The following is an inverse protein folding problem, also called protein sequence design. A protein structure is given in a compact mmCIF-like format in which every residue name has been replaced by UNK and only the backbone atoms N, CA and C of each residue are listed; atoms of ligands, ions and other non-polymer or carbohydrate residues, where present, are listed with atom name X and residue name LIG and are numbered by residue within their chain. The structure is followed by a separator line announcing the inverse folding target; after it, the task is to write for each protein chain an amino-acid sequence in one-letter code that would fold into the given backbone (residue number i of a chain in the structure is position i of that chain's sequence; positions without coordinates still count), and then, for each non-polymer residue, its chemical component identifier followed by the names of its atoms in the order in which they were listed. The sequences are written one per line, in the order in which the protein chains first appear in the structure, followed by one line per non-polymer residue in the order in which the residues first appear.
data_IF_077132743876
#
_entry.id   IF_077132743876
#
_cell.length_a   1.000
_cell.length_b   1.000
_cell.length_c   1.000
_cell.angle_alpha   90.00
_cell.angle_beta   90.00
_cell.angle_gamma   90.00
#
_symmetry.space_group_name_H-M   'P 1'
#
loop_
_entity.id
_entity.type
_entity.pdbx_description
1 polymer ?
#
# COMPACT_ATOMS: atom_id res chain seq x y z
N UNK A 1 11.41 -26.14 -13.10
CA UNK A 1 11.42 -25.29 -11.51
C UNK A 1 13.01 -25.77 -11.28
N UNK A 2 13.56 -25.01 -10.99
CA UNK A 2 14.81 -24.75 -9.73
C UNK A 2 14.28 -23.69 -9.06
N UNK A 3 15.35 -24.53 -7.50
CA UNK A 3 15.49 -23.30 -6.64
C UNK A 3 16.91 -23.34 -6.01
N UNK A 4 17.39 -22.31 -6.01
CA UNK A 4 19.15 -21.88 -5.32
C UNK A 4 18.60 -21.29 -4.18
N UNK A 5 19.80 -22.00 -3.29
CA UNK A 5 19.64 -21.07 -1.53
C UNK A 5 20.73 -20.45 -2.18
N UNK A 6 20.98 -19.11 -2.02
CA UNK A 6 21.87 -18.11 -2.18
C UNK A 6 22.97 -17.09 -1.05
N UNK A 7 21.78 -16.83 -0.19
CA UNK A 7 22.38 -15.87 0.75
C UNK A 7 21.68 -16.26 2.23
N UNK A 8 22.20 -15.81 3.64
CA UNK A 8 22.22 -16.29 4.83
C UNK A 8 22.47 -15.03 5.11
N UNK A 9 21.67 -14.60 5.97
CA UNK A 9 21.76 -13.11 7.02
C UNK A 9 21.27 -13.46 8.34
N UNK A 10 21.83 -12.96 9.60
CA UNK A 10 21.03 -12.99 10.86
C UNK A 10 20.23 -11.49 11.36
N UNK A 11 18.67 -11.72 11.13
CA UNK A 11 17.96 -10.52 11.24
C UNK A 11 17.53 -10.41 12.80
N UNK A 12 18.33 -9.62 13.58
CA UNK A 12 17.68 -9.12 15.06
C UNK A 12 16.43 -8.67 15.02
N UNK A 13 15.90 -8.59 13.85
CA UNK A 13 14.48 -7.80 14.35
C UNK A 13 14.72 -6.11 15.03
N UNK A 14 15.96 -6.03 14.53
CA UNK A 14 15.83 -4.40 15.29
C UNK A 14 16.14 -4.06 16.95
N UNK A 15 16.22 -5.02 17.28
CA UNK A 15 16.26 -5.42 19.03
C UNK A 15 17.45 -5.88 19.54
N UNK A 16 18.56 -4.80 18.86
CA UNK A 16 20.15 -5.34 19.14
C UNK A 16 20.25 -5.54 21.29
N UNK A 17 20.61 -6.48 21.08
CA UNK A 17 21.08 -7.05 22.40
C UNK A 17 19.71 -8.40 23.08
N UNK A 18 18.81 -8.34 22.02
CA UNK A 18 17.63 -9.22 22.52
C UNK A 18 17.71 -10.45 21.72
N UNK A 19 18.66 -11.98 21.68
CA UNK A 19 18.72 -12.94 20.95
C UNK A 19 17.39 -13.67 21.43
N UNK A 20 16.52 -13.35 21.67
CA UNK A 20 15.41 -13.97 21.81
C UNK A 20 14.24 -14.11 20.58
N UNK A 21 14.33 -13.35 19.73
CA UNK A 21 13.68 -13.18 18.65
C UNK A 21 14.52 -13.04 17.50
N UNK A 22 15.90 -13.31 17.84
CA UNK A 22 16.48 -13.63 16.57
C UNK A 22 16.32 -14.88 15.74
N UNK A 23 16.29 -14.90 14.19
CA UNK A 23 16.10 -15.03 12.95
C UNK A 23 17.26 -15.39 12.27
N UNK A 24 17.31 -16.39 11.69
CA UNK A 24 17.86 -16.24 10.19
C UNK A 24 17.29 -16.09 9.17
N UNK A 25 17.64 -15.07 8.51
CA UNK A 25 16.80 -14.92 7.03
C UNK A 25 17.43 -15.92 5.89
N UNK A 26 17.12 -16.53 4.80
CA UNK A 26 17.41 -17.82 4.01
C UNK A 26 16.63 -17.02 2.73
N UNK A 27 17.92 -16.35 1.90
CA UNK A 27 17.03 -16.42 0.35
C UNK A 27 17.02 -17.57 -0.51
N UNK A 28 16.32 -17.50 -1.02
CA UNK A 28 16.33 -18.46 -2.28
C UNK A 28 15.71 -18.22 -3.16
N UNK A 29 16.53 -18.56 -4.90
CA UNK A 29 15.87 -18.12 -5.72
C UNK A 29 15.40 -19.13 -6.44
N UNK A 30 14.03 -18.60 -6.60
CA UNK A 30 13.42 -20.00 -7.68
C UNK A 30 13.03 -19.79 -9.27
N UNK A 31 13.58 -20.54 -10.32
CA UNK A 31 13.29 -19.98 -11.60
C UNK A 31 12.05 -21.48 -12.06
N UNK A 32 11.06 -20.89 -12.31
CA UNK A 32 10.15 -22.07 -13.21
C UNK A 32 9.81 -21.64 -14.79
N UNK A 33 10.46 -22.12 -15.46
CA UNK A 33 10.72 -22.49 -17.13
C UNK A 33 9.46 -23.09 -17.24
N UNK A 34 8.68 -22.82 -18.14
CA UNK A 34 7.46 -23.17 -19.10
C UNK A 34 7.48 -23.49 -20.25
N UNK A 35 7.01 -23.99 -21.37
CA UNK A 35 7.21 -24.13 -22.35
C UNK A 35 5.67 -24.72 -23.45
N UNK A 36 4.90 -23.32 -23.59
CA UNK A 36 4.16 -23.35 -23.87
C UNK A 36 3.71 -22.65 -25.74
N UNK A 37 3.38 -23.32 -26.24
CA UNK A 37 3.12 -22.09 -27.82
C UNK A 37 4.23 -22.43 -28.60
N UNK A 38 4.94 -23.01 -28.30
CA UNK A 38 5.86 -23.40 -28.80
C UNK A 38 7.02 -22.14 -28.56
N UNK A 39 7.24 -21.38 -27.35
CA UNK A 39 7.85 -20.57 -26.62
C UNK A 39 8.23 -20.84 -25.48
N UNK A 40 9.02 -20.24 -24.67
CA UNK A 40 10.08 -20.82 -23.13
C UNK A 40 9.38 -19.33 -22.83
N UNK A 41 8.93 -19.48 -21.48
CA UNK A 41 8.68 -18.74 -20.40
C UNK A 41 10.04 -18.86 -19.26
N UNK A 42 10.58 -17.97 -18.74
CA UNK A 42 10.97 -18.11 -17.28
C UNK A 42 10.91 -17.26 -16.59
N UNK A 43 10.21 -17.44 -15.52
CA UNK A 43 9.86 -16.91 -14.44
C UNK A 43 10.80 -17.12 -13.00
N UNK A 44 11.62 -16.26 -12.45
CA UNK A 44 12.48 -15.72 -11.39
C UNK A 44 11.64 -14.99 -10.28
N UNK A 45 11.63 -15.55 -9.33
CA UNK A 45 11.14 -15.04 -7.92
C UNK A 45 12.19 -15.41 -6.99
N UNK A 46 12.12 -14.22 -6.05
CA UNK A 46 12.72 -14.32 -4.46
C UNK A 46 11.75 -14.71 -3.44
N UNK A 47 12.27 -15.92 -2.88
CA UNK A 47 11.51 -16.33 -1.73
C UNK A 47 12.64 -16.04 -0.48
N UNK A 48 12.62 -15.60 0.41
CA UNK A 48 12.71 -15.12 1.73
C UNK A 48 12.27 -16.38 3.09
N UNK A 49 13.12 -16.75 3.56
CA UNK A 49 12.10 -17.63 4.62
C UNK A 49 12.78 -17.28 5.86
N UNK A 50 12.44 -17.54 6.90
CA UNK A 50 13.08 -17.10 8.68
C UNK A 50 13.06 -18.76 9.11
N UNK A 51 14.50 -19.09 9.43
CA UNK A 51 14.65 -20.19 10.27
C UNK A 51 15.36 -19.19 11.82
N UNK A 52 14.66 -20.53 12.62
CA UNK A 52 15.00 -20.03 13.82
C UNK A 52 16.25 -20.62 14.35
N UNK A 53 16.88 -19.70 15.68
CA UNK A 53 18.46 -20.06 15.95
C UNK A 53 18.67 -21.27 16.48
N UNK A 54 17.81 -22.29 16.72
CA UNK A 54 17.42 -23.31 16.89
C UNK A 54 17.60 -24.51 15.76
N UNK A 55 17.73 -23.89 14.16
CA UNK A 55 16.98 -24.45 13.04
C UNK A 55 16.07 -24.95 12.44
N UNK A 56 15.10 -24.80 13.31
CA UNK A 56 13.83 -25.04 13.02
C UNK A 56 13.61 -23.78 12.08
N UNK A 57 13.08 -24.28 10.98
CA UNK A 57 12.15 -23.97 9.83
C UNK A 57 11.07 -23.30 9.63
N UNK A 58 10.64 -22.16 9.21
CA UNK A 58 8.98 -21.45 8.78
C UNK A 58 8.69 -21.84 7.27
N UNK A 59 7.92 -22.54 6.88
CA UNK A 59 8.16 -22.89 5.62
C UNK A 59 7.17 -21.91 5.22
N UNK A 60 6.61 -21.25 6.02
CA UNK A 60 5.68 -19.33 5.07
C UNK A 60 6.56 -18.68 4.85
N UNK A 61 7.47 -18.88 3.90
CA UNK A 61 8.30 -17.68 3.50
C UNK A 61 7.66 -16.58 2.52
N UNK A 62 8.48 -15.68 2.93
CA UNK A 62 8.29 -14.56 1.89
C UNK A 62 7.92 -14.69 0.44
N UNK A 63 7.05 -14.64 -0.66
CA UNK A 63 6.91 -14.80 -1.97
C UNK A 63 7.14 -13.73 -2.73
N UNK A 64 7.55 -13.75 -3.81
CA UNK A 64 7.66 -12.77 -4.16
C UNK A 64 8.51 -11.54 -3.61
N UNK A 65 9.17 -11.70 -2.61
CA UNK A 65 10.14 -11.05 -2.26
C UNK A 65 10.88 -9.66 -3.25
N UNK A 66 10.65 -8.39 -2.71
CA UNK A 66 11.50 -7.72 -2.89
C UNK A 66 12.88 -7.94 -2.66
N UNK A 67 13.76 -8.20 -3.31
CA UNK A 67 15.14 -8.64 -2.62
C UNK A 67 15.93 -7.45 -1.99
N UNK A 68 15.91 -6.32 -2.14
CA UNK A 68 16.00 -5.13 -1.70
C UNK A 68 15.83 -5.02 -0.46
N UNK A 69 14.89 -5.34 -0.18
CA UNK A 69 13.97 -5.33 1.43
C UNK A 69 14.83 -5.68 2.19
N UNK A 70 15.69 -6.52 1.92
CA UNK A 70 16.43 -7.98 3.07
C UNK A 70 17.92 -7.58 3.05
N UNK A 71 18.59 -6.93 1.56
CA UNK A 71 19.76 -7.10 1.50
C UNK A 71 20.67 -6.44 2.72
N UNK A 72 20.11 -5.71 3.51
CA UNK A 72 20.74 -5.11 4.90
C UNK A 72 20.53 -6.48 5.95
N UNK A 73 20.03 -7.34 5.82
CA UNK A 73 19.97 -8.26 7.28
C UNK A 73 21.53 -9.24 5.93
N UNK A 74 21.21 -8.95 5.03
CA UNK A 74 22.16 -10.24 4.32
C UNK A 74 23.80 -9.27 4.16
N UNK A 75 23.69 -8.03 4.33
CA UNK A 75 25.09 -7.17 4.11
C UNK A 75 25.21 -7.21 2.91
N UNK A 76 24.48 -7.40 1.75
CA UNK A 76 25.15 -7.70 0.12
C UNK A 76 23.87 -6.69 -0.78
N UNK A 77 24.97 -6.24 -1.60
CA UNK A 77 23.98 -5.74 -3.08
C UNK A 77 23.06 -7.05 -3.58
N UNK A 78 22.04 -7.69 -3.72
CA UNK A 78 21.95 -9.04 -4.28
C UNK A 78 21.37 -8.54 -5.59
N UNK A 79 20.40 -7.15 -5.78
CA UNK A 79 19.73 -7.27 -7.06
C UNK A 79 21.08 -6.65 -8.06
N UNK A 80 21.98 -5.79 -7.45
CA UNK A 80 23.24 -5.71 -8.17
C UNK A 80 22.95 -3.82 -8.45
N UNK A 81 22.45 -3.01 -8.17
CA UNK A 81 21.94 -1.56 -7.96
C UNK A 81 22.98 -0.99 -7.64
N UNK A 82 23.93 -1.56 -6.78
CA UNK A 82 25.14 -0.73 -6.39
C UNK A 82 24.99 0.09 -4.74
N UNK A 83 23.63 -0.58 -4.37
CA UNK A 83 23.05 -0.09 -3.12
C UNK A 83 22.79 -1.46 -2.16
N UNK A 84 23.12 -1.18 -0.86
CA UNK A 84 22.05 -2.39 0.06
C UNK A 84 21.02 -1.77 0.72
N UNK A 85 20.29 -2.65 0.81
CA UNK A 85 18.89 -2.15 0.63
C UNK A 85 17.97 -1.31 -0.11
N UNK A 86 17.20 -0.48 0.39
CA UNK A 86 16.09 0.47 -0.54
C UNK A 86 17.00 1.62 -0.79
N UNK A 87 17.22 2.05 -2.65
CA UNK A 87 17.36 3.30 -2.87
C UNK A 87 16.10 3.85 -2.93
N UNK A 88 16.05 5.36 -2.02
CA UNK A 88 15.41 6.18 -1.87
C UNK A 88 15.57 6.53 -2.97
N UNK A 89 16.21 7.25 -4.05
CA UNK A 89 16.33 8.48 -5.06
C UNK A 89 15.20 7.35 -6.19
N UNK A 90 15.36 6.05 -6.06
CA UNK A 90 14.48 5.22 -7.56
C UNK A 90 13.19 5.63 -6.84
N UNK A 91 12.62 5.67 -5.67
CA UNK A 91 11.09 5.86 -4.96
C UNK A 91 10.79 7.11 -5.70
N UNK A 92 9.61 7.27 -6.59
CA UNK A 92 9.05 8.26 -7.16
C UNK A 92 7.85 9.23 -5.89
N UNK A 93 8.41 10.49 -5.41
CA UNK A 93 7.71 11.24 -4.26
C UNK A 93 6.52 11.04 -4.92
N UNK A 94 5.57 10.57 -4.06
CA UNK A 94 3.89 11.27 -4.35
C UNK A 94 3.37 12.50 -3.96
N UNK A 95 3.81 12.78 -2.21
CA UNK A 95 3.25 13.52 -1.56
C UNK A 95 4.57 13.59 -0.47
N UNK A 96 4.16 15.10 0.10
CA UNK A 96 4.78 15.21 1.53
C UNK A 96 3.86 15.87 2.14
N UNK A 97 4.04 15.77 3.81
CA UNK A 97 3.40 16.91 4.77
C UNK A 97 4.13 18.27 5.05
N UNK A 98 3.12 18.76 6.14
CA UNK A 98 3.96 20.03 6.44
C UNK A 98 5.32 19.65 7.35
N UNK A 99 5.47 18.39 8.15
CA UNK A 99 6.40 17.60 8.95
C UNK A 99 7.31 17.30 8.20
N UNK A 100 7.41 17.25 6.92
CA UNK A 100 8.77 16.59 6.11
C UNK A 100 8.23 14.92 5.95
N UNK A 101 7.42 14.41 6.25
CA UNK A 101 7.11 12.60 5.77
C UNK A 101 6.59 12.82 4.69
N UNK A 102 7.09 12.14 3.92
CA UNK A 102 7.13 11.50 2.72
C UNK A 102 6.50 10.45 2.43
N UNK A 103 5.03 10.25 1.56
CA UNK A 103 4.65 9.06 0.50
C UNK A 103 5.40 9.30 -0.43
N UNK A 104 5.90 7.33 -0.80
CA UNK A 104 6.96 7.72 -1.89
C UNK A 104 6.36 5.79 -2.53
N UNK A 105 6.82 5.69 -4.02
CA UNK A 105 6.74 4.68 -4.23
C UNK A 105 7.43 4.08 -5.35
N UNK A 106 7.68 3.02 -4.91
CA UNK A 106 8.53 2.36 -6.23
C UNK A 106 8.55 0.56 -6.12
N UNK A 107 8.98 -0.33 -7.35
CA UNK A 107 8.32 -1.56 -7.94
C UNK A 107 6.59 -1.75 -7.17
N UNK A 108 5.85 -0.64 -7.42
CA UNK A 108 4.22 -1.54 -6.81
C UNK A 108 4.20 -1.02 -5.85
N UNK A 109 5.23 -0.90 -4.73
CA UNK A 109 4.85 -1.00 -3.71
C UNK A 109 4.63 0.61 -3.08
N UNK A 110 4.32 1.00 -1.85
CA UNK A 110 3.82 2.27 -1.04
C UNK A 110 5.32 1.99 0.51
N UNK A 111 5.96 3.54 0.12
CA UNK A 111 6.44 3.78 1.48
C UNK A 111 6.44 4.63 2.13
N UNK A 112 6.77 5.26 3.45
CA UNK A 112 6.99 6.02 4.35
C UNK A 112 7.90 6.50 4.65
N UNK A 113 8.65 8.00 4.34
CA UNK A 113 10.02 8.10 4.59
C UNK A 113 9.59 9.61 5.66
N UNK A 114 10.29 9.38 6.59
CA UNK A 114 10.07 10.33 8.27
C UNK A 114 11.64 10.27 8.26
N UNK A 115 12.20 11.50 7.71
CA UNK A 115 13.60 11.68 8.31
C UNK A 115 14.63 10.35 7.77
N UNK A 116 15.24 10.29 8.40
CA UNK A 116 15.97 9.09 8.15
C UNK A 116 15.37 7.71 7.94
N UNK A 117 13.81 7.34 8.72
CA UNK A 117 13.50 6.00 8.99
C UNK A 117 12.60 6.23 7.25
N UNK A 118 12.60 4.81 6.74
CA UNK A 118 11.84 4.29 5.64
C UNK A 118 11.52 3.37 6.00
N UNK A 119 10.08 3.23 5.51
CA UNK A 119 9.33 2.05 5.98
C UNK A 119 8.46 1.70 4.69
N UNK A 120 8.42 0.58 4.34
CA UNK A 120 7.59 -0.05 3.53
C UNK A 120 6.08 -0.57 3.91
N UNK A 121 5.52 -0.23 3.11
CA UNK A 121 3.71 -0.15 3.87
C UNK A 121 3.59 -2.20 4.02
N UNK A 122 3.40 -2.71 4.89
CA UNK A 122 2.77 -4.00 4.63
C UNK A 122 1.95 -4.57 5.36
N UNK A 123 0.99 -5.53 4.96
CA UNK A 123 0.26 -6.02 5.68
C UNK A 123 0.43 -7.02 6.99
N UNK A 124 -0.33 -7.67 7.88
CA UNK A 124 -0.20 -8.47 9.24
C UNK A 124 0.93 -9.30 8.66
N UNK A 125 0.95 -9.83 7.52
CA UNK A 125 1.70 -11.43 6.59
C UNK A 125 2.97 -10.76 6.19
N UNK A 126 3.36 -9.13 5.73
CA UNK A 126 4.46 -8.87 5.87
C UNK A 126 4.38 -8.95 4.13
N UNK A 127 3.27 -8.75 3.48
CA UNK A 127 2.68 -8.47 2.16
C UNK A 127 2.99 -6.87 1.81
N UNK A 128 3.61 -6.25 0.60
CA UNK A 128 3.68 -4.81 0.40
C UNK A 128 2.09 -4.60 0.30
N UNK A 129 1.90 -3.49 0.82
CA UNK A 129 0.45 -2.66 0.29
C UNK A 129 0.96 -2.61 -1.09
N UNK A 130 0.54 -2.88 -1.87
CA UNK A 130 0.28 -2.26 -3.56
C UNK A 130 -0.26 -1.00 -4.10
N UNK A 131 -0.37 -0.12 -4.49
CA UNK A 131 -1.42 0.30 -5.68
C UNK A 131 -1.62 -0.56 -6.40
N UNK A 132 -2.94 -0.78 -6.90
CA UNK A 132 -3.10 -2.03 -7.66
C UNK A 132 -4.38 -1.58 -8.37
N UNK A 133 -4.21 -1.80 -9.78
CA UNK A 133 -5.33 -1.61 -11.19
C UNK A 133 -5.52 -2.92 -11.93
N UNK A 134 -6.59 -2.73 -12.53
CA UNK A 134 -7.27 -3.90 -13.02
C UNK A 134 -8.58 -3.47 -14.04
N UNK A 135 -8.07 -4.49 -14.78
CA UNK A 135 -9.66 -4.15 -16.14
C UNK A 135 -10.04 -5.35 -16.35
N UNK A 136 -11.50 -5.56 -16.93
CA UNK A 136 -12.01 -6.45 -17.54
C UNK A 136 -12.75 -5.91 -18.80
N UNK A 137 -13.80 -6.78 -19.41
CA UNK A 137 -14.71 -6.26 -20.09
C UNK A 137 -15.35 -5.57 -19.66
N UNK A 138 -15.66 -4.17 -20.04
CA UNK A 138 -16.68 -3.09 -19.08
C UNK A 138 -16.37 -2.43 -17.96
N UNK A 139 -15.03 -2.50 -17.93
CA UNK A 139 -14.67 -1.86 -16.36
C UNK A 139 -13.25 -1.50 -16.47
N UNK A 140 -12.71 -0.89 -15.42
CA UNK A 140 -11.44 -1.04 -14.79
C UNK A 140 -11.61 -0.16 -13.72
N UNK A 141 -9.82 -0.84 -12.47
CA UNK A 141 -10.40 0.26 -11.62
C UNK A 141 -8.88 0.20 -10.89
N UNK A 142 -8.88 1.48 -10.30
CA UNK A 142 -7.68 2.26 -9.88
C UNK A 142 -7.46 2.54 -8.42
N UNK A 143 -6.34 2.10 -7.83
CA UNK A 143 -6.33 1.93 -5.62
C UNK A 143 -4.35 3.09 -5.72
N UNK A 144 -4.62 4.03 -5.19
CA UNK A 144 -2.97 5.04 -5.14
C UNK A 144 -3.08 5.71 -4.23
N UNK A 145 -1.89 4.98 -3.84
CA UNK A 145 -1.69 6.47 -2.83
C UNK A 145 -1.60 7.45 -3.18
N UNK A 146 -1.99 8.28 -1.62
CA UNK A 146 -2.35 9.49 -2.13
C UNK A 146 -1.58 11.02 -0.83
N UNK A 147 -1.79 10.67 0.13
CA UNK A 147 -1.02 11.17 1.37
C UNK A 147 -0.92 10.17 2.60
N UNK A 148 0.42 10.62 3.32
CA UNK A 148 0.42 9.61 4.55
C UNK A 148 1.11 10.90 5.25
N UNK A 149 0.35 11.08 6.42
CA UNK A 149 0.83 11.48 8.04
C UNK A 149 0.80 10.76 9.30
N UNK A 150 2.00 11.77 10.36
CA UNK A 150 2.37 11.37 11.41
C UNK A 150 1.59 11.28 12.08
N UNK A 151 1.13 10.33 13.42
CA UNK A 151 0.12 10.70 14.41
C UNK A 151 0.79 10.70 15.36
N UNK A 152 0.41 11.34 16.49
CA UNK A 152 1.41 12.44 17.47
C UNK A 152 1.59 10.72 18.68
N UNK A 153 0.72 9.64 18.46
CA UNK A 153 1.20 8.25 18.92
C UNK A 153 2.54 7.55 18.28
N UNK A 154 3.27 7.96 17.33
CA UNK A 154 4.34 7.43 16.25
C UNK A 154 3.97 6.63 15.21
N UNK A 155 2.36 6.05 14.98
CA UNK A 155 1.83 5.54 14.15
C UNK A 155 1.65 6.35 12.71
N UNK A 156 1.31 6.39 11.39
CA UNK A 156 0.83 6.87 10.28
C UNK A 156 -0.27 6.89 9.82
N UNK A 157 -1.26 7.80 9.47
CA UNK A 157 -2.16 7.64 8.51
C UNK A 157 -1.84 7.82 6.85
N UNK A 158 -2.55 6.54 6.13
CA UNK A 158 -2.42 6.57 4.84
C UNK A 158 -3.40 6.50 4.52
N UNK A 159 -4.27 7.63 3.38
CA UNK A 159 -4.84 7.71 2.36
C UNK A 159 -4.60 7.16 1.12
N UNK A 160 -5.26 6.33 0.71
CA UNK A 160 -5.52 6.03 -0.76
C UNK A 160 -6.79 6.01 -1.72
N UNK A 161 -6.57 6.54 -3.16
CA UNK A 161 -7.37 7.07 -3.85
C UNK A 161 -7.77 5.58 -4.78
N UNK A 162 -9.11 5.13 -4.36
CA UNK A 162 -9.62 4.11 -5.14
C UNK A 162 -10.92 4.56 -6.05
N UNK A 163 -10.74 4.11 -7.84
CA UNK A 163 -11.28 4.84 -8.55
C UNK A 163 -11.81 3.67 -9.21
N UNK A 164 -12.76 4.13 -9.60
CA UNK A 164 -13.55 2.75 -10.83
C UNK A 164 -14.78 2.81 -11.70
N UNK A 165 -14.27 2.40 -13.07
CA UNK A 165 -14.83 2.90 -13.95
C UNK A 165 -16.24 2.04 -14.57
N UNK A 166 -17.04 1.88 -15.08
CA UNK A 166 -17.97 1.06 -15.59
C UNK A 166 -19.04 1.24 -16.50
N UNK A 167 -19.33 0.48 -17.54
CA UNK A 167 -19.98 0.93 -19.02
C UNK A 167 -21.18 0.67 -18.37
N UNK A 168 -22.20 1.63 -18.66
CA UNK A 168 -23.58 1.05 -18.55
C UNK A 168 -24.23 -0.12 -18.82
N UNK A 169 -24.04 -1.06 -19.43
CA UNK A 169 -24.87 -2.28 -20.15
C UNK A 169 -24.13 -3.38 -19.13
N UNK A 170 -23.00 -3.42 -18.38
CA UNK A 170 -22.59 -4.69 -17.54
C UNK A 170 -23.59 -5.23 -16.29
N UNK A 171 -24.22 -4.32 -15.57
CA UNK A 171 -25.10 -4.26 -14.92
C UNK A 171 -26.87 -4.82 -15.12
N UNK A 172 -27.21 -4.42 -16.46
CA UNK A 172 -28.24 -4.95 -16.36
C UNK A 172 -28.60 -6.07 -17.08
N UNK A 173 -28.53 -7.04 -16.27
CA UNK A 173 -28.88 -8.15 -17.26
C UNK A 173 -29.74 -8.23 -18.35
N UNK A 174 -30.29 -7.29 -18.77
CA UNK A 174 -31.32 -6.64 -20.33
C UNK A 174 -30.84 -7.01 -20.91
N UNK A 175 -30.56 -7.65 -22.30
CA UNK A 175 -29.90 -7.69 -23.08
C UNK A 175 -30.93 -7.29 -23.75
N UNK A 176 -32.13 -6.02 -24.08
CA UNK A 176 -32.84 -5.85 -24.50
C UNK A 176 -32.83 -4.51 -24.93
N UNK A 177 -31.83 -3.61 -24.82
CA UNK A 177 -31.67 -2.06 -24.89
C UNK A 177 -31.13 -2.15 -26.05
N UNK A 178 -31.15 -1.08 -26.98
CA UNK A 178 -30.03 -0.67 -28.05
C UNK A 178 -29.08 0.37 -27.52
N UNK A 179 -27.90 -0.67 -27.46
CA UNK A 179 -26.30 -0.22 -26.91
C UNK A 179 -25.74 0.93 -27.81
N UNK A 180 -26.90 2.29 -28.00
CA UNK A 180 -26.13 3.14 -28.67
C UNK A 180 -25.14 4.27 -28.37
N UNK A 181 -25.90 4.11 -26.81
CA UNK A 181 -25.07 4.55 -25.95
C UNK A 181 -24.65 4.67 -24.78
N UNK A 182 -23.58 3.39 -24.65
CA UNK A 182 -23.11 3.46 -23.49
C UNK A 182 -22.24 4.25 -22.66
N UNK A 183 -23.08 4.79 -21.94
CA UNK A 183 -22.80 5.23 -20.85
C UNK A 183 -21.30 5.42 -19.98
N UNK A 184 -20.14 5.64 -19.79
CA UNK A 184 -19.46 5.35 -18.72
C UNK A 184 -18.95 5.98 -17.74
N UNK A 185 -19.67 5.05 -16.60
CA UNK A 185 -20.06 5.90 -15.12
C UNK A 185 -18.57 5.20 -14.32
N UNK A 186 -18.16 6.49 -13.41
CA UNK A 186 -16.99 6.56 -12.61
C UNK A 186 -17.43 6.86 -11.26
N UNK A 187 -16.90 5.68 -10.04
CA UNK A 187 -17.08 6.01 -8.75
C UNK A 187 -15.80 6.49 -8.43
N UNK A 188 -15.38 6.99 -7.71
CA UNK A 188 -13.89 7.87 -6.45
C UNK A 188 -14.38 7.35 -5.64
N UNK A 189 -13.45 6.81 -4.52
CA UNK A 189 -14.13 6.35 -2.82
C UNK A 189 -12.52 6.57 -2.15
N UNK A 190 -12.27 6.69 -1.33
CA UNK A 190 -10.83 6.58 -0.31
C UNK A 190 -11.15 5.62 0.70
N UNK A 191 -9.92 5.10 0.86
CA UNK A 191 -9.34 4.16 1.83
C UNK A 191 -8.53 4.68 2.60
N UNK A 192 -8.69 4.98 3.83
CA UNK A 192 -8.03 5.23 5.21
C UNK A 192 -7.68 4.36 6.19
N UNK A 193 -6.16 4.33 6.19
CA UNK A 193 -5.72 3.53 6.70
C UNK A 193 -4.22 3.79 7.99
N UNK A 194 -4.72 3.25 9.18
CA UNK A 194 -4.02 3.30 10.20
C UNK A 194 -2.43 2.27 9.75
N UNK A 195 -1.42 2.88 9.63
CA UNK A 195 0.01 2.32 9.45
C UNK A 195 0.72 1.68 11.03
N UNK A 196 1.56 1.13 11.81
CA UNK A 196 1.95 1.42 12.49
C UNK A 196 3.47 2.30 12.41
N UNK A 197 4.12 2.53 13.59
CA UNK A 197 5.44 2.98 13.44
C UNK A 197 6.65 1.54 12.91
N UNK A 198 6.30 0.96 12.68
CA UNK A 198 7.08 -0.45 12.06
C UNK A 198 6.55 -0.53 10.67
N UNK A 199 5.88 0.17 10.22
CA UNK A 199 5.06 0.11 8.53
C UNK A 199 4.07 -1.06 8.36
N UNK A 200 3.26 -1.77 9.53
CA UNK A 200 2.31 -2.65 9.49
C UNK A 200 1.08 -1.39 9.29
N UNK A 201 -0.18 -2.71 8.35
CA UNK A 201 -1.07 -1.71 7.73
C UNK A 201 -2.01 -2.63 8.99
N UNK A 202 -3.28 -1.86 9.99
CA UNK A 202 -3.82 -1.78 10.68
C UNK A 202 -5.16 -2.08 9.88
N UNK A 203 -5.63 -3.45 9.07
CA UNK A 203 -6.68 -3.69 8.87
C UNK A 203 -8.26 -3.16 9.82
N UNK A 204 -8.30 -3.54 11.02
CA UNK A 204 -8.86 -3.17 11.97
C UNK A 204 -9.60 -2.00 12.43
N UNK A 205 -8.61 -0.60 11.95
CA UNK A 205 -8.88 0.46 11.80
C UNK A 205 -8.53 1.20 10.98
N UNK A 206 -8.84 0.49 9.33
CA UNK A 206 -9.44 0.71 8.39
C UNK A 206 -10.85 1.35 8.12
N UNK A 207 -10.83 2.54 7.29
CA UNK A 207 -11.92 3.18 6.91
C UNK A 207 -12.40 3.41 5.37
N UNK A 208 -13.64 2.96 4.66
CA UNK A 208 -13.75 3.05 3.18
C UNK A 208 -14.75 4.04 3.40
N UNK A 209 -14.68 5.26 2.67
CA UNK A 209 -15.40 7.10 2.61
C UNK A 209 -15.41 6.85 1.26
N UNK A 210 -16.69 7.51 0.87
CA UNK A 210 -16.81 8.36 -0.65
C UNK A 210 -16.70 9.68 -0.84
N UNK A 211 -16.52 10.17 0.61
CA UNK A 211 -16.01 11.71 0.83
C UNK A 211 -14.75 11.53 1.69
N UNK A 212 -13.63 12.35 1.54
CA UNK A 212 -12.61 12.80 2.02
C UNK A 212 -12.55 13.98 3.34
N UNK A 213 -13.29 14.51 2.85
CA UNK A 213 -13.10 15.83 4.06
C UNK A 213 -13.31 15.60 5.11
N UNK A 214 -14.08 14.85 5.82
CA UNK A 214 -14.13 14.42 7.41
C UNK A 214 -12.84 13.77 7.74
N UNK A 215 -11.53 13.65 6.81
CA UNK A 215 -10.32 13.04 7.15
C UNK A 215 -9.24 13.99 7.02
N UNK A 216 -9.31 14.89 5.94
CA UNK A 216 -8.63 15.86 5.56
C UNK A 216 -7.77 16.69 6.93
N UNK A 217 -8.52 16.54 7.82
CA UNK A 217 -7.74 17.28 9.12
C UNK A 217 -6.92 16.66 9.51
N UNK A 218 -6.88 14.88 9.39
CA UNK A 218 -5.83 14.35 10.25
C UNK A 218 -4.79 14.34 8.87
N UNK A 219 -4.65 14.22 8.02
CA UNK A 219 -3.29 14.78 6.94
C UNK A 219 -3.31 16.03 7.25
N UNK A 220 -4.46 17.52 7.51
CA UNK A 220 -3.56 18.77 7.18
C UNK A 220 -2.80 19.16 5.92
N UNK A 221 -4.32 18.47 4.83
CA UNK A 221 -4.31 18.38 3.61
C UNK A 221 -5.60 18.72 3.14
N UNK A 222 -5.54 19.48 1.83
CA UNK A 222 -7.21 19.14 1.37
C UNK A 222 -7.05 18.54 0.14
N UNK A 223 -7.63 16.88 0.11
CA UNK A 223 -7.07 16.22 -0.57
C UNK A 223 -8.48 15.79 -1.60
N UNK A 224 -9.22 16.45 -1.54
CA UNK A 224 -10.50 16.40 -2.21
C UNK A 224 -10.50 17.89 -3.65
N UNK A 225 -9.22 18.25 -3.07
CA UNK A 225 -9.39 19.86 -3.61
C UNK A 225 -9.69 20.98 -3.52
N UNK A 226 -11.26 20.92 -2.97
CA UNK A 226 -12.02 22.37 -2.99
C UNK A 226 -11.28 23.40 -2.60
N UNK A 227 -10.09 23.67 -1.91
CA UNK A 227 -9.97 24.56 -1.38
C UNK A 227 -9.92 24.68 0.03
N UNK A 228 -10.42 23.96 1.14
CA UNK A 228 -10.74 23.65 2.31
C UNK A 228 -10.27 22.32 2.99
N UNK A 229 -9.31 22.51 4.22
CA UNK A 229 -8.96 21.53 4.96
C UNK A 229 -9.74 21.01 6.21
N UNK A 230 -10.76 19.73 5.87
CA UNK A 230 -11.52 19.66 6.43
C UNK A 230 -13.27 19.39 5.75
N UNK A 231 -14.26 19.42 6.44
CA UNK A 231 -15.38 19.23 5.71
C UNK A 231 -16.00 21.28 5.76
N UNK A 232 -16.37 21.63 4.21
CA UNK A 232 -16.65 22.81 4.09
C UNK A 232 -18.41 23.00 5.03
N UNK A 233 -18.64 23.27 6.19
CA UNK A 233 -19.80 23.86 6.44
C UNK A 233 -20.63 24.65 5.92
N UNK A 234 -20.30 25.01 4.97
CA UNK A 234 -20.93 25.91 3.95
C UNK A 234 -21.95 25.55 3.02
N UNK A 235 -21.21 24.32 2.84
CA UNK A 235 -22.17 23.38 1.56
C UNK A 235 -23.37 22.65 2.28
N UNK A 236 -23.08 22.15 3.35
CA UNK A 236 -24.22 21.39 4.33
C UNK A 236 -25.44 21.79 4.53
N UNK A 237 -26.30 21.14 4.17
CA UNK A 237 -27.56 21.82 4.62
C UNK A 237 -28.06 22.22 6.11
N UNK A 238 -28.69 22.78 6.76
CA UNK A 238 -29.55 23.11 8.15
C UNK A 238 -30.41 21.84 8.00
N UNK A 239 -30.59 21.27 8.98
CA UNK A 239 -31.88 20.07 9.22
C UNK A 239 -32.39 20.77 10.58
N UNK A 240 -31.64 20.86 11.70
CA UNK A 240 -32.16 21.89 12.87
C UNK A 240 -31.21 22.56 13.47
N UNK A 241 -31.67 24.29 13.90
CA UNK A 241 -31.00 24.50 15.42
C UNK A 241 -31.57 24.46 16.58
N UNK A 242 -30.76 24.12 17.81
CA UNK A 242 -31.61 23.86 18.92
C UNK A 242 -31.85 25.60 19.53
N UNK A 243 -32.25 25.63 20.61
CA UNK A 243 -32.82 27.02 21.80
C UNK A 243 -31.16 27.27 21.72
N UNK A 244 -30.04 26.83 22.01
CA UNK A 244 -28.65 26.90 22.06
C UNK A 244 -27.90 27.50 21.25
N UNK A 245 -28.35 27.51 19.94
CA UNK A 245 -27.81 27.78 18.89
C UNK A 245 -26.92 26.76 18.44
N UNK A 246 -26.99 25.07 18.36
CA UNK A 246 -25.85 24.08 17.98
C UNK A 246 -26.84 23.87 16.58
N UNK A 247 -26.04 23.31 15.59
CA UNK A 247 -26.74 23.23 13.77
C UNK A 247 -26.66 21.93 13.89
N UNK A 248 -27.60 20.80 13.65
CA UNK A 248 -27.63 19.61 12.89
C UNK A 248 -27.04 19.60 11.33
N UNK A 249 -26.22 19.48 10.25
CA UNK A 249 -26.38 19.90 9.24
C UNK A 249 -25.77 18.32 8.63
N UNK A 250 -26.31 18.16 7.22
CA UNK A 250 -26.30 17.17 6.59
C UNK A 250 -25.44 17.56 5.04
N UNK A 251 -24.79 16.65 4.19
CA UNK A 251 -24.31 16.39 3.36
C UNK A 251 -25.69 16.25 2.28
N UNK A 252 -25.03 16.69 1.14
CA UNK A 252 -26.46 17.35 -0.09
C UNK A 252 -26.47 15.74 -0.85
#
# INVERSE_FOLDING_TARGET
FKREALYVGLDNKGTAGDASDDRYALAVKETNTNTWGGQTHIDEQWVVYEVKTDGSFDWMGTWGAEISDFETIFDQDIDGDGKKGIDLNDLEKITSDTYGVELKRGSGSLYIVDGDTTLKIKDDYGNPRLEDSGSWEGGSFNAVGYAAEKQPDGSYSLAIKFTETFTDGFLSGNQNEDSSEAETKGMSAWEIHSISSSGILDWGKSSFTPNIGGYETVFNQDLNGDGIVGIDVGTLLDIKTDDNGYQLKIDS
#
